data_IF_237048458803
#
_entry.id   IF_237048458803
#
_cell.length_a   1.000
_cell.length_b   1.000
_cell.length_c   1.000
_cell.angle_alpha   90.00
_cell.angle_beta   90.00
_cell.angle_gamma   90.00
#
_symmetry.space_group_name_H-M   'P 1'
#
loop_
_entity.id
_entity.type
_entity.pdbx_description
1 polymer ?
#
# COMPACT_ATOMS: atom_id res chain seq x y z
N UNK A 1 -12.94 -40.16 11.11
CA UNK A 1 -13.15 -38.80 10.03
C UNK A 1 -13.73 -37.70 10.47
N UNK A 2 -12.75 -36.81 11.11
CA UNK A 2 -13.74 -35.53 11.47
C UNK A 2 -13.65 -34.50 10.65
N UNK A 3 -15.11 -33.95 9.89
CA UNK A 3 -14.95 -33.29 8.69
C UNK A 3 -14.23 -31.83 10.11
N UNK A 4 -12.96 -31.21 9.19
CA UNK A 4 -12.57 -30.03 9.74
C UNK A 4 -13.43 -29.39 9.07
N UNK A 5 -14.59 -28.76 10.03
CA UNK A 5 -15.45 -28.11 9.87
C UNK A 5 -14.50 -26.29 9.54
N UNK A 6 -14.47 -25.64 8.28
CA UNK A 6 -13.81 -24.76 8.74
C UNK A 6 -13.87 -23.80 9.62
N UNK A 7 -13.10 -23.15 10.93
CA UNK A 7 -13.88 -22.56 11.78
C UNK A 7 -13.52 -22.00 10.95
N UNK A 8 -15.02 -21.10 11.63
CA UNK A 8 -15.72 -19.42 10.76
C UNK A 8 -14.51 -18.66 11.63
N UNK A 9 -13.56 -17.63 10.99
CA UNK A 9 -12.75 -17.18 11.34
C UNK A 9 -14.13 -15.66 11.33
N UNK A 10 -13.51 -14.90 12.73
CA UNK A 10 -14.45 -13.74 12.82
C UNK A 10 -13.62 -12.58 12.45
N UNK A 11 -13.85 -10.88 11.65
CA UNK A 11 -12.87 -9.90 11.63
C UNK A 11 -13.17 -9.07 12.94
N UNK A 12 -11.86 -9.01 14.05
CA UNK A 12 -11.96 -8.26 14.92
C UNK A 12 -12.21 -7.07 15.26
N UNK A 13 -12.82 -6.12 14.36
CA UNK A 13 -13.70 -5.04 14.34
C UNK A 13 -15.13 -5.51 14.26
N UNK A 14 -15.64 -6.02 13.26
CA UNK A 14 -16.98 -5.72 13.50
C UNK A 14 -17.50 -7.34 13.27
N UNK A 15 -17.13 -8.11 14.10
CA UNK A 15 -17.24 -9.89 14.27
C UNK A 15 -17.97 -10.47 13.36
N UNK A 16 -17.53 -9.65 11.45
CA UNK A 16 -18.47 -10.40 10.47
C UNK A 16 -17.51 -11.39 9.98
N UNK A 17 -17.92 -12.84 9.37
CA UNK A 17 -17.23 -13.88 9.17
C UNK A 17 -16.18 -13.39 7.93
N UNK A 18 -14.92 -13.56 7.85
CA UNK A 18 -14.16 -13.36 6.89
C UNK A 18 -13.83 -14.57 5.78
N UNK A 19 -14.13 -14.50 4.73
CA UNK A 19 -13.78 -15.48 3.63
C UNK A 19 -12.41 -15.77 3.12
N UNK A 20 -12.04 -14.89 3.05
CA UNK A 20 -10.47 -14.83 2.31
C UNK A 20 -9.26 -15.53 3.14
N UNK A 21 -8.73 -15.68 2.55
CA UNK A 21 -7.45 -16.84 3.48
C UNK A 21 -6.50 -15.49 3.91
N UNK A 22 -6.23 -14.32 2.75
CA UNK A 22 -5.21 -12.87 3.83
C UNK A 22 -6.15 -12.39 4.43
N UNK A 23 -7.35 -12.11 4.67
CA UNK A 23 -8.51 -11.46 5.48
C UNK A 23 -8.44 -12.71 6.91
N UNK A 24 -8.25 -13.55 6.79
CA UNK A 24 -8.44 -14.49 8.02
C UNK A 24 -6.72 -14.95 8.54
N UNK A 25 -5.80 -14.64 7.40
CA UNK A 25 -4.78 -14.92 8.18
C UNK A 25 -4.07 -13.52 9.17
N UNK A 26 -4.82 -12.33 8.61
CA UNK A 26 -5.08 -10.76 9.09
C UNK A 26 -6.13 -10.87 10.09
N UNK A 27 -7.21 -11.85 10.56
CA UNK A 27 -7.78 -11.34 11.22
C UNK A 27 -9.00 -10.39 11.12
N UNK A 28 -9.25 -9.74 9.73
CA UNK A 28 -9.20 -8.70 9.95
C UNK A 28 -10.08 -8.60 8.18
N UNK A 29 -11.45 -7.99 8.05
CA UNK A 29 -12.09 -7.81 6.64
C UNK A 29 -11.64 -7.23 6.48
N UNK A 30 -12.04 -7.40 4.96
CA UNK A 30 -11.23 -6.25 3.69
C UNK A 30 -11.87 -4.70 3.83
N UNK A 31 -13.07 -4.70 4.13
CA UNK A 31 -13.63 -3.80 4.69
C UNK A 31 -13.26 -2.79 6.02
N UNK A 32 -12.85 -3.15 6.78
CA UNK A 32 -11.90 -3.05 7.75
C UNK A 32 -10.68 -2.57 7.54
N UNK A 33 -10.34 -3.05 7.11
CA UNK A 33 -8.78 -3.45 6.62
C UNK A 33 -8.64 -2.35 5.66
N UNK A 34 -9.54 -1.99 4.57
CA UNK A 34 -9.73 -0.52 3.62
C UNK A 34 -9.68 1.08 4.54
N UNK A 35 -10.61 0.57 5.88
CA UNK A 35 -11.07 1.63 6.66
C UNK A 35 -9.75 2.18 7.46
N UNK A 36 -8.97 1.23 7.90
CA UNK A 36 -7.65 1.09 8.76
C UNK A 36 -6.20 1.68 7.68
N UNK A 37 -6.41 1.17 6.98
CA UNK A 37 -5.52 1.69 5.70
C UNK A 37 -5.76 3.31 5.47
N UNK A 38 -7.04 3.71 5.21
CA UNK A 38 -7.45 5.30 4.69
C UNK A 38 -7.53 6.02 6.32
N UNK A 39 -6.93 5.75 7.12
CA UNK A 39 -6.89 6.24 8.67
C UNK A 39 -5.78 6.58 8.54
N UNK A 40 -4.71 5.82 8.67
CA UNK A 40 -3.11 5.71 8.60
C UNK A 40 -2.78 6.76 7.36
N UNK A 41 -3.27 6.51 6.26
CA UNK A 41 -2.90 7.51 5.58
C UNK A 41 -3.45 9.22 5.66
N UNK A 42 -4.66 9.31 6.56
CA UNK A 42 -4.79 10.76 6.63
C UNK A 42 -4.02 10.82 7.98
N UNK A 43 -3.60 9.99 8.90
CA UNK A 43 -2.43 10.38 9.81
C UNK A 43 -1.34 10.84 9.57
N UNK A 44 -0.73 10.17 8.08
CA UNK A 44 0.86 10.32 7.69
C UNK A 44 0.80 11.67 6.47
N UNK A 45 -0.61 12.18 6.19
CA UNK A 45 -1.15 12.80 5.47
C UNK A 45 0.11 13.82 5.42
N UNK A 46 0.88 14.34 4.21
CA UNK A 46 2.08 15.61 4.28
C UNK A 46 1.35 16.68 4.70
N UNK A 47 1.50 17.52 5.65
CA UNK A 47 0.92 19.12 5.97
C UNK A 47 1.54 19.49 5.07
N UNK A 48 0.40 20.61 4.82
CA UNK A 48 0.72 21.54 3.38
C UNK A 48 1.70 22.51 3.94
N UNK A 49 2.94 22.46 3.43
CA UNK A 49 3.77 23.30 3.76
C UNK A 49 3.19 24.80 3.52
N UNK A 50 3.47 26.20 4.11
CA UNK A 50 3.35 27.22 3.11
C UNK A 50 3.87 27.47 2.01
N UNK A 51 3.08 27.77 1.10
CA UNK A 51 3.80 27.91 -0.45
C UNK A 51 4.01 27.06 -1.37
N UNK A 52 3.59 25.61 -0.89
CA UNK A 52 3.66 24.24 -1.65
C UNK A 52 2.26 23.66 -1.70
N UNK A 53 1.01 24.26 -1.72
CA UNK A 53 -0.45 24.16 -2.11
C UNK A 53 -0.35 24.35 -3.40
N UNK A 54 -0.04 23.09 -4.09
CA UNK A 54 -0.11 23.59 -6.30
C UNK A 54 -0.04 22.38 -6.64
N UNK A 55 0.46 21.53 -6.19
CA UNK A 55 1.00 20.04 -6.98
C UNK A 55 1.36 18.93 -6.31
N UNK A 56 0.03 18.48 -6.59
CA UNK A 56 -0.69 17.31 -5.50
C UNK A 56 -1.03 16.47 -6.48
N UNK A 57 -1.55 16.67 -7.69
CA UNK A 57 -2.55 15.64 -8.75
C UNK A 57 -1.79 15.01 -9.59
N UNK A 58 -0.29 14.92 -9.35
CA UNK A 58 0.22 13.79 -10.28
C UNK A 58 1.28 13.27 -9.27
N UNK A 59 0.74 11.80 -8.63
CA UNK A 59 1.54 11.01 -8.36
C UNK A 59 1.88 10.52 -9.65
N UNK A 60 3.35 10.76 -10.27
CA UNK A 60 4.14 9.53 -11.19
C UNK A 60 4.58 10.67 -12.26
N UNK A 61 4.81 11.71 -12.41
CA UNK A 61 5.02 12.36 -14.14
C UNK A 61 6.61 13.15 -13.27
N UNK A 62 7.71 12.51 -13.79
CA UNK A 62 8.72 13.10 -14.20
C UNK A 62 9.84 13.86 -13.68
N UNK A 63 10.13 12.86 -12.66
CA UNK A 63 11.49 13.81 -11.64
C UNK A 63 12.86 13.35 -12.78
N UNK A 64 13.51 14.53 -13.25
CA UNK A 64 14.73 14.00 -13.93
C UNK A 64 15.00 12.62 -13.61
N UNK A 65 15.40 11.91 -15.14
CA UNK A 65 16.17 10.62 -15.09
C UNK A 65 17.33 11.18 -14.55
N UNK A 66 17.60 10.19 -13.19
CA UNK A 66 19.00 10.24 -12.65
C UNK A 66 19.92 9.42 -13.42
N UNK A 67 19.89 8.66 -14.75
CA UNK A 67 20.59 7.90 -15.53
C UNK A 67 21.14 8.31 -16.88
N UNK A 68 20.52 9.65 -16.79
CA UNK A 68 21.55 10.69 -18.18
C UNK A 68 22.53 10.95 -17.42
N UNK A 69 23.14 11.00 -16.19
CA UNK A 69 24.35 11.27 -15.89
C UNK A 69 25.53 10.35 -15.39
N UNK A 70 25.22 9.07 -16.11
CA UNK A 70 26.24 7.71 -15.73
C UNK A 70 27.02 8.30 -17.16
N UNK A 71 27.96 8.97 -16.49
CA UNK A 71 29.73 8.93 -17.82
C UNK A 71 29.61 7.56 -18.24
N UNK A 72 29.52 7.55 -20.15
CA UNK A 72 29.39 6.37 -20.58
C UNK A 72 30.94 5.96 -20.44
N UNK A 73 31.16 4.93 -19.52
CA UNK A 73 32.51 4.58 -19.53
C UNK A 73 32.32 3.27 -20.89
N UNK A 74 33.33 4.29 -21.77
CA UNK A 74 33.40 3.47 -23.33
C UNK A 74 34.34 2.34 -22.76
N UNK A 75 33.88 1.19 -23.62
CA UNK A 75 34.77 0.11 -23.25
C UNK A 75 34.40 -0.12 -25.21
N UNK A 76 35.95 0.54 -25.48
CA UNK A 76 36.83 0.32 -26.75
C UNK A 76 37.12 -1.46 -26.58
N UNK A 77 37.31 -1.51 -28.01
CA UNK A 77 37.37 -2.75 -28.34
C UNK A 77 38.67 -3.57 -27.99
N UNK A 78 39.15 -4.73 -28.03
CA UNK A 78 39.41 -5.19 -29.07
C UNK A 78 38.52 -6.29 -29.96
#
# INVERSE_FOLDING_TARGET
MTADEPTEVLCLHCDTPVMTAVSRARRVGEGCWRKARAEARARSAPVPLPGLAGHGDRAGLDGPSLLDHLPGDGTDGP
#
